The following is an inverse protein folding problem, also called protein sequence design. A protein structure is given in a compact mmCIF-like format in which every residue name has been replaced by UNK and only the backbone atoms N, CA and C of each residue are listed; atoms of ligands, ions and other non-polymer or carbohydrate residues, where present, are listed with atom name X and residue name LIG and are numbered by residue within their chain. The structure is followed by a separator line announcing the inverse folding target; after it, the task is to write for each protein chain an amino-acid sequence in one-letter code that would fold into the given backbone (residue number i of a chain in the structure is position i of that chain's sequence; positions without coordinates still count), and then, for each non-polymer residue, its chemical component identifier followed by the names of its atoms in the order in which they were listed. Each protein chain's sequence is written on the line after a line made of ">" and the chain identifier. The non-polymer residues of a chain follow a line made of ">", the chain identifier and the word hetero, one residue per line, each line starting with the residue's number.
data_IF_519919389211
#
_entry.id   IF_519919389211
#
_cell.length_a   1.000
_cell.length_b   1.000
_cell.length_c   1.000
_cell.angle_alpha   90.00
_cell.angle_beta   90.00
_cell.angle_gamma   90.00
#
_symmetry.space_group_name_H-M   'P 1'
#
loop_
_entity.id
_entity.type
_entity.pdbx_description
1 polymer ?
#
# COMPACT_ATOMS: atom_id res chain seq x y z
N UNK A 1 22.73 -1.88 -31.45
CA UNK A 1 21.90 -2.14 -30.78
C UNK A 1 21.61 -3.89 -31.12
N UNK A 2 22.30 -4.58 -32.37
CA UNK A 2 22.40 -6.08 -31.58
C UNK A 2 24.23 -6.21 -31.00
N UNK A 3 25.06 -5.59 -30.81
CA UNK A 3 25.83 -5.72 -30.06
C UNK A 3 25.30 -5.28 -28.45
N UNK A 4 24.31 -4.32 -27.77
CA UNK A 4 24.02 -4.76 -26.23
C UNK A 4 23.03 -5.64 -26.00
N UNK A 5 22.04 -6.52 -27.29
CA UNK A 5 21.51 -7.64 -27.09
C UNK A 5 22.32 -8.81 -27.06
N UNK A 6 23.40 -9.09 -27.66
CA UNK A 6 24.26 -10.04 -26.96
C UNK A 6 25.10 -9.92 -25.90
N UNK A 7 25.30 -8.89 -25.56
CA UNK A 7 25.79 -8.61 -24.07
C UNK A 7 25.15 -8.78 -23.04
N UNK A 8 24.05 -8.63 -23.40
CA UNK A 8 22.75 -9.17 -21.92
C UNK A 8 22.70 -10.65 -22.52
N UNK A 9 22.87 -11.31 -23.27
CA UNK A 9 22.41 -12.85 -23.13
C UNK A 9 23.77 -13.59 -22.84
N UNK A 10 25.08 -12.89 -22.86
CA UNK A 10 26.37 -13.47 -22.35
C UNK A 10 26.73 -13.70 -21.00
N UNK A 11 26.19 -12.12 -20.87
CA UNK A 11 26.22 -12.09 -19.28
C UNK A 11 25.08 -12.73 -18.50
N UNK A 12 23.69 -13.07 -18.99
CA UNK A 12 22.73 -13.89 -18.28
C UNK A 12 22.96 -15.63 -18.67
N UNK A 13 23.67 -16.01 -19.44
CA UNK A 13 24.50 -17.41 -19.63
C UNK A 13 25.74 -17.60 -18.62
N UNK A 14 26.21 -16.35 -18.10
CA UNK A 14 26.92 -16.67 -17.22
C UNK A 14 26.51 -16.43 -15.66
N UNK A 15 25.49 -15.68 -15.44
CA UNK A 15 24.90 -15.07 -14.37
C UNK A 15 24.25 -16.85 -13.63
N UNK A 16 23.59 -17.52 -14.63
CA UNK A 16 22.54 -18.91 -13.96
C UNK A 16 23.72 -19.73 -13.60
N UNK A 17 24.95 -20.11 -13.94
CA UNK A 17 25.58 -21.08 -14.18
C UNK A 17 26.48 -20.43 -12.63
N UNK A 18 26.93 -19.21 -12.86
CA UNK A 18 27.34 -18.53 -11.28
C UNK A 18 26.62 -18.42 -10.37
N UNK A 19 25.42 -18.38 -10.16
CA UNK A 19 24.74 -18.48 -8.93
C UNK A 19 24.55 -20.01 -8.63
N UNK A 20 24.03 -20.91 -9.90
CA UNK A 20 23.64 -22.31 -9.44
C UNK A 20 25.03 -23.01 -8.91
N UNK A 21 26.30 -22.58 -9.12
CA UNK A 21 27.66 -23.05 -7.98
C UNK A 21 27.40 -22.52 -6.54
N UNK A 22 27.81 -21.23 -6.19
CA UNK A 22 27.46 -20.67 -5.39
C UNK A 22 26.40 -21.66 -4.42
N UNK A 23 25.22 -21.71 -4.28
CA UNK A 23 23.85 -22.27 -4.00
C UNK A 23 24.50 -23.43 -3.45
N UNK A 24 25.19 -24.38 -4.78
CA UNK A 24 25.61 -25.49 -4.58
C UNK A 24 26.70 -26.04 -3.63
N UNK A 25 27.55 -24.99 -3.69
CA UNK A 25 28.78 -24.67 -2.58
C UNK A 25 28.11 -24.65 -0.96
N UNK A 26 27.05 -23.71 -0.79
CA UNK A 26 26.22 -23.26 0.23
C UNK A 26 25.58 -25.08 0.64
N UNK A 27 24.57 -25.94 -0.10
CA UNK A 27 24.47 -26.61 0.08
C UNK A 27 25.10 -27.90 0.42
N UNK A 28 26.30 -28.23 -0.33
CA UNK A 28 27.28 -29.12 0.09
C UNK A 28 27.60 -28.86 1.63
N UNK A 29 28.14 -27.03 1.96
CA UNK A 29 28.33 -27.20 3.28
C UNK A 29 27.27 -27.20 4.44
N UNK A 30 26.25 -27.33 3.85
CA UNK A 30 25.06 -27.76 4.46
C UNK A 30 24.62 -29.48 4.67
N UNK A 31 25.35 -30.02 3.94
CA UNK A 31 25.38 -30.99 3.96
C UNK A 31 26.39 -32.06 5.02
N UNK A 32 27.38 -31.37 4.62
CA UNK A 32 28.34 -31.45 5.78
C UNK A 32 28.20 -31.57 7.38
N UNK A 33 27.29 -30.58 7.67
CA UNK A 33 26.53 -31.05 9.16
C UNK A 33 26.15 -32.07 9.69
N UNK A 34 26.56 -32.31 10.61
CA UNK A 34 26.28 -33.22 11.66
C UNK A 34 25.30 -32.98 12.64
N UNK A 35 24.14 -32.60 11.87
CA UNK A 35 22.76 -32.52 12.15
C UNK A 35 21.77 -33.60 13.90
N UNK A 36 22.72 -34.22 13.87
CA UNK A 36 22.61 -35.26 15.68
C UNK A 36 23.40 -34.32 16.49
N UNK A 37 24.32 -33.55 16.24
CA UNK A 37 24.30 -32.81 17.81
C UNK A 37 23.30 -32.26 18.41
N UNK A 38 23.34 -32.18 19.50
CA UNK A 38 22.17 -31.97 20.77
C UNK A 38 21.69 -29.76 20.58
N UNK A 39 22.67 -29.65 20.23
CA UNK A 39 22.06 -27.94 20.29
C UNK A 39 22.01 -27.97 19.07
N UNK A 40 21.89 -28.45 17.69
CA UNK A 40 21.56 -28.03 16.50
C UNK A 40 19.89 -28.52 16.69
N UNK A 41 19.58 -29.82 17.15
CA UNK A 41 18.54 -30.02 17.62
C UNK A 41 17.86 -29.24 18.51
N UNK A 42 18.23 -28.77 19.09
CA UNK A 42 17.69 -27.60 20.09
C UNK A 42 17.26 -26.24 19.17
N UNK A 43 18.11 -26.28 18.15
CA UNK A 43 18.19 -24.80 17.35
C UNK A 43 16.92 -24.90 16.43
N UNK A 44 16.57 -26.39 15.68
CA UNK A 44 15.52 -26.70 15.12
C UNK A 44 14.29 -26.66 15.91
N UNK A 45 14.00 -27.06 16.88
CA UNK A 45 13.04 -26.96 17.44
C UNK A 45 12.45 -25.70 17.80
N UNK A 46 13.71 -24.85 18.25
CA UNK A 46 13.71 -23.53 18.65
C UNK A 46 12.66 -22.64 17.63
N UNK A 47 13.21 -22.93 16.29
CA UNK A 47 12.49 -22.57 14.90
C UNK A 47 11.24 -23.04 14.58
N UNK A 48 11.02 -24.38 15.52
CA UNK A 48 9.51 -24.77 15.01
C UNK A 48 8.69 -24.27 15.79
N UNK A 49 8.88 -23.62 17.04
CA UNK A 49 8.34 -23.21 18.22
C UNK A 49 8.05 -21.60 18.01
N UNK A 50 9.19 -21.10 17.05
CA UNK A 50 8.66 -19.53 16.50
C UNK A 50 7.88 -19.26 15.08
N UNK A 51 8.04 -20.74 14.36
CA UNK A 51 7.02 -20.76 13.38
C UNK A 51 5.35 -20.88 14.08
N UNK A 52 5.57 -21.26 14.91
CA UNK A 52 4.46 -22.46 16.02
C UNK A 52 3.85 -21.04 16.43
N UNK A 53 4.47 -20.24 17.29
CA UNK A 53 4.06 -18.95 17.88
C UNK A 53 3.61 -18.02 16.81
N UNK A 54 4.18 -17.88 16.00
CA UNK A 54 3.69 -16.82 14.37
C UNK A 54 2.29 -17.58 14.26
N UNK A 55 2.26 -18.67 13.77
CA UNK A 55 1.26 -19.26 13.39
C UNK A 55 -0.35 -18.54 14.34
N UNK A 56 0.13 -18.98 15.60
CA UNK A 56 -1.15 -18.37 16.95
C UNK A 56 -1.11 -17.49 16.92
N UNK A 57 -0.27 -16.37 16.69
CA UNK A 57 -0.63 -14.82 16.90
C UNK A 57 -1.33 -14.40 15.80
N UNK A 58 -1.59 -15.47 14.56
CA UNK A 58 -1.58 -14.05 13.58
C UNK A 58 -3.61 -13.43 13.73
N UNK A 59 -4.04 -13.87 14.55
CA UNK A 59 -5.44 -13.43 15.21
C UNK A 59 -5.03 -12.16 15.96
N UNK A 60 -3.89 -11.61 17.10
CA UNK A 60 -3.69 -10.29 17.40
C UNK A 60 -2.64 -10.12 16.98
N UNK A 61 -2.68 -9.14 16.11
CA UNK A 61 -2.24 -8.24 15.96
C UNK A 61 -0.93 -7.39 16.51
N UNK A 62 -1.40 -6.63 17.75
CA UNK A 62 -0.71 -5.98 19.02
C UNK A 62 0.21 -7.45 19.01
N UNK A 63 0.11 -8.63 19.33
CA UNK A 63 1.01 -9.52 20.19
C UNK A 63 2.58 -9.43 18.45
N UNK A 64 1.61 -9.73 17.79
CA UNK A 64 2.24 -9.85 16.28
C UNK A 64 3.42 -8.76 16.20
N UNK A 65 3.12 -7.82 16.73
CA UNK A 65 4.04 -6.59 16.79
C UNK A 65 4.90 -6.49 17.53
N UNK A 66 4.94 -7.39 18.81
CA UNK A 66 6.17 -7.66 19.50
C UNK A 66 6.69 -8.76 19.51
N UNK A 67 5.96 -9.51 18.99
CA UNK A 67 6.85 -10.86 18.18
C UNK A 67 7.79 -11.07 17.11
N UNK A 68 7.15 -9.72 16.20
CA UNK A 68 8.29 -9.39 15.24
C UNK A 68 9.57 -8.11 16.06
N UNK A 69 8.99 -7.42 16.80
CA UNK A 69 10.60 -6.85 17.27
C UNK A 69 11.21 -7.81 18.23
N UNK A 70 10.97 -8.92 18.70
CA UNK A 70 11.52 -9.90 19.32
C UNK A 70 12.79 -10.65 18.61
N UNK A 71 11.84 -11.12 17.64
CA UNK A 71 12.71 -11.69 16.50
C UNK A 71 13.37 -10.75 15.72
N UNK A 72 13.70 -9.73 15.87
CA UNK A 72 14.45 -8.70 15.30
C UNK A 72 15.61 -8.92 15.46
N UNK A 73 15.78 -8.73 17.30
CA UNK A 73 16.56 -8.61 18.50
C UNK A 73 16.85 -9.62 18.05
N UNK A 74 16.68 -11.08 18.33
CA UNK A 74 16.89 -12.46 18.11
C UNK A 74 18.42 -12.24 17.02
N UNK A 75 17.72 -11.64 15.43
CA UNK A 75 18.45 -12.04 14.40
C UNK A 75 19.55 -10.99 14.68
N UNK A 76 19.74 -10.17 15.38
CA UNK A 76 20.76 -9.06 15.94
C UNK A 76 21.80 -9.44 16.61
N UNK A 77 21.03 -10.41 17.23
CA UNK A 77 22.19 -11.15 18.82
C UNK A 77 22.53 -12.34 17.58
N UNK A 78 22.64 -12.65 16.58
CA UNK A 78 22.93 -13.61 15.71
C UNK A 78 24.60 -14.08 15.66
N UNK A 79 25.09 -12.65 15.57
CA UNK A 79 26.45 -12.49 14.97
C UNK A 79 26.78 -11.85 16.75
N UNK A 80 26.45 -12.02 17.67
CA UNK A 80 27.43 -12.27 19.21
C UNK A 80 27.03 -13.75 19.72
N UNK A 81 25.86 -14.69 19.36
CA UNK A 81 25.82 -15.95 19.45
C UNK A 81 27.34 -16.51 18.65
N UNK A 82 27.16 -16.01 17.32
CA UNK A 82 28.50 -16.79 16.50
C UNK A 82 29.87 -15.99 17.00
N UNK A 83 29.97 -14.99 17.72
CA UNK A 83 31.38 -14.66 18.36
C UNK A 83 31.44 -15.83 19.79
N UNK A 84 30.58 -16.23 20.50
CA UNK A 84 30.48 -16.48 21.88
C UNK A 84 31.01 -18.27 21.59
N UNK A 85 30.40 -18.60 20.07
CA UNK A 85 30.20 -19.96 19.77
C UNK A 85 31.74 -20.17 19.20
N UNK A 86 32.29 -19.11 18.59
CA UNK A 86 33.69 -19.24 17.58
C UNK A 86 34.35 -19.20 18.92
N UNK A 87 34.64 -18.72 20.04
CA UNK A 87 35.71 -18.62 21.34
C UNK A 87 35.47 -19.95 21.99
N UNK A 88 34.21 -20.55 22.21
CA UNK A 88 33.95 -21.83 23.19
C UNK A 88 33.24 -22.95 22.32
N UNK A 89 33.66 -22.91 21.27
CA UNK A 89 33.48 -24.54 20.42
C UNK A 89 34.06 -25.44 20.80
N UNK A 90 34.97 -25.91 21.74
CA UNK A 90 35.16 -27.12 22.00
C UNK A 90 34.14 -27.35 23.38
N UNK A 91 33.39 -26.61 23.99
CA UNK A 91 32.65 -27.13 25.02
C UNK A 91 31.44 -27.56 24.42
N UNK A 92 30.82 -27.03 23.17
CA UNK A 92 29.53 -27.01 22.95
C UNK A 92 29.39 -28.00 21.14
N UNK A 93 30.57 -27.91 20.92
CA UNK A 93 30.64 -29.01 19.40
C UNK A 93 31.86 -29.64 19.07
N UNK A 94 31.31 -30.72 17.99
CA UNK A 94 32.75 -31.57 17.88
C UNK A 94 33.55 -30.65 16.93
N UNK A 95 32.83 -30.10 16.17
CA UNK A 95 33.61 -29.31 14.96
C UNK A 95 32.80 -27.84 14.84
N UNK A 96 33.86 -27.02 14.80
CA UNK A 96 34.05 -25.53 14.71
C UNK A 96 32.30 -24.78 13.07
N UNK A 97 31.62 -24.42 13.67
CA UNK A 97 30.47 -24.33 13.03
C UNK A 97 30.57 -22.79 12.79
N UNK A 98 31.25 -22.27 14.07
CA UNK A 98 31.31 -20.85 13.88
C UNK A 98 32.36 -19.92 13.69
N UNK A 99 32.30 -19.25 12.35
CA UNK A 99 33.26 -18.55 11.88
C UNK A 99 32.98 -16.98 11.74
N UNK A 100 34.62 -15.99 11.28
CA UNK A 100 34.44 -15.16 11.28
C UNK A 100 33.05 -13.92 10.77
N UNK A 101 33.00 -15.28 9.15
CA UNK A 101 31.72 -14.27 8.40
C UNK A 101 30.46 -14.89 8.93
N UNK A 102 30.47 -15.49 10.13
CA UNK A 102 28.73 -16.03 10.64
C UNK A 102 28.14 -16.77 9.18
N UNK A 103 28.63 -17.10 8.62
CA UNK A 103 28.23 -18.06 7.48
C UNK A 103 27.18 -19.03 7.79
N UNK A 104 27.49 -20.06 8.86
CA UNK A 104 26.78 -20.78 9.20
C UNK A 104 25.42 -20.50 10.11
N UNK A 105 25.70 -19.47 10.93
CA UNK A 105 24.80 -19.00 11.72
C UNK A 105 23.33 -17.90 10.88
N UNK A 106 23.57 -17.35 9.61
CA UNK A 106 22.80 -16.54 8.67
C UNK A 106 22.31 -17.63 8.27
N UNK A 107 22.99 -18.33 7.92
CA UNK A 107 21.50 -19.45 6.88
C UNK A 107 21.15 -20.17 7.64
N UNK A 108 21.39 -20.74 9.14
CA UNK A 108 20.41 -21.52 9.64
C UNK A 108 19.74 -20.87 10.77
N UNK A 109 20.37 -19.89 11.32
CA UNK A 109 19.49 -19.27 12.16
C UNK A 109 18.70 -18.07 11.57
N UNK A 110 19.45 -17.26 11.26
CA UNK A 110 18.84 -16.05 10.48
C UNK A 110 17.91 -16.15 9.23
N UNK A 111 18.18 -17.03 8.56
CA UNK A 111 17.21 -17.21 7.15
C UNK A 111 15.83 -17.37 7.48
N UNK A 112 15.70 -18.29 8.41
CA UNK A 112 14.12 -18.70 8.58
C UNK A 112 13.53 -17.77 9.19
N UNK A 113 13.75 -17.19 10.22
CA UNK A 113 13.39 -16.09 11.29
C UNK A 113 13.21 -14.69 10.38
N UNK A 114 14.32 -14.23 9.33
CA UNK A 114 13.81 -13.26 8.38
C UNK A 114 12.79 -13.71 7.32
N UNK A 115 12.76 -14.74 6.74
CA UNK A 115 11.52 -15.07 6.17
C UNK A 115 10.48 -15.05 6.84
N UNK A 116 10.40 -15.28 7.98
CA UNK A 116 8.86 -15.53 9.16
C UNK A 116 8.76 -13.63 9.12
N UNK A 117 9.92 -13.09 9.08
CA UNK A 117 9.74 -11.37 9.43
C UNK A 117 9.20 -10.98 8.12
N UNK A 118 9.69 -10.83 6.85
CA UNK A 118 9.20 -10.89 5.73
C UNK A 118 7.64 -11.08 5.40
N UNK A 119 7.53 -12.61 5.91
CA UNK A 119 5.76 -12.77 6.12
C UNK A 119 5.04 -11.90 6.37
N UNK A 120 5.54 -11.35 7.84
CA UNK A 120 4.75 -10.78 8.90
C UNK A 120 4.41 -9.18 8.52
N UNK A 121 5.87 -8.68 7.49
CA UNK A 121 5.69 -7.60 7.01
C UNK A 121 4.78 -7.42 5.79
N UNK A 122 4.56 -8.07 5.10
CA UNK A 122 3.64 -8.38 3.95
C UNK A 122 2.67 -8.68 4.42
N UNK A 123 1.85 -9.26 5.69
CA UNK A 123 0.64 -9.06 5.63
C UNK A 123 0.51 -7.44 6.88
N UNK A 124 1.14 -7.16 7.25
CA UNK A 124 0.72 -5.75 7.82
C UNK A 124 0.76 -4.69 6.59
N UNK A 125 1.77 -4.92 5.63
CA UNK A 125 1.36 -3.75 4.52
C UNK A 125 0.11 -4.14 3.81
N UNK A 126 -0.56 -5.38 3.98
CA UNK A 126 -1.55 -5.74 2.85
C UNK A 126 -2.94 -4.91 3.78
N UNK A 127 -2.90 -5.22 5.62
CA UNK A 127 -3.54 -4.65 6.64
C UNK A 127 -3.93 -3.00 6.45
N UNK A 128 -2.60 -2.49 6.42
CA UNK A 128 -2.30 -1.17 6.61
C UNK A 128 -2.84 -0.68 5.17
N UNK A 129 -2.83 -1.17 3.87
CA UNK A 129 -3.36 -0.74 2.78
C UNK A 129 -5.08 -0.65 2.87
N UNK A 130 -5.47 -1.48 3.24
CA UNK A 130 -7.02 -2.24 3.47
C UNK A 130 -7.62 -1.55 4.64
N UNK A 131 -6.74 -0.84 5.53
CA UNK A 131 -7.72 0.10 6.84
C UNK A 131 -7.54 1.41 5.74
N UNK A 132 -6.81 1.71 5.31
CA UNK A 132 -6.56 3.26 4.54
C UNK A 132 -7.38 2.80 3.61
N UNK A 133 -7.69 2.26 2.55
CA UNK A 133 -8.83 2.38 1.92
C UNK A 133 -10.49 2.01 2.18
N UNK A 134 -10.70 1.23 3.18
CA UNK A 134 -11.73 1.47 4.12
C UNK A 134 -12.22 2.78 4.41
N UNK A 135 -11.22 3.33 5.12
CA UNK A 135 -11.20 4.57 5.91
C UNK A 135 -11.69 5.68 4.18
N UNK A 136 -10.85 5.65 3.34
CA UNK A 136 -11.01 6.54 2.32
C UNK A 136 -12.67 6.18 1.51
N UNK A 137 -13.07 5.18 1.90
CA UNK A 137 -14.42 4.76 1.02
C UNK A 137 -15.46 5.14 2.20
N UNK A 138 -15.42 4.85 3.47
CA UNK A 138 -16.14 5.22 4.65
C UNK A 138 -16.32 7.22 4.41
N UNK A 139 -15.41 7.63 4.06
CA UNK A 139 -15.41 9.25 3.72
C UNK A 139 -16.04 9.82 2.51
N UNK A 140 -15.79 9.08 1.46
CA UNK A 140 -16.51 9.03 0.20
C UNK A 140 -18.13 9.11 0.64
N UNK A 141 -18.56 7.81 1.23
CA UNK A 141 -19.67 7.28 1.38
C UNK A 141 -20.72 8.35 2.16
N UNK A 142 -19.84 9.05 3.44
CA UNK A 142 -20.40 10.17 3.80
C UNK A 142 -20.36 11.58 3.01
N UNK A 143 -19.12 11.58 1.85
CA UNK A 143 -19.41 12.85 1.20
C UNK A 143 -20.68 13.10 0.30
N UNK A 144 -21.21 12.12 -0.50
CA UNK A 144 -22.03 11.96 -1.04
C UNK A 144 -23.26 11.97 -0.38
N UNK A 145 -23.29 11.33 0.56
CA UNK A 145 -24.92 11.39 1.27
C UNK A 145 -24.96 13.18 2.28
N UNK A 146 -24.30 13.60 1.81
CA UNK A 146 -23.89 15.30 2.36
C UNK A 146 -24.70 15.94 1.25
N UNK A 147 -24.02 15.72 0.56
CA UNK A 147 -24.57 16.40 -1.08
C UNK A 147 -25.91 15.85 -1.31
N UNK A 148 -26.18 14.97 -0.90
CA UNK A 148 -27.69 14.16 -1.54
C UNK A 148 -28.90 15.18 -0.68
N UNK A 149 -28.03 15.34 0.49
CA UNK A 149 -28.92 15.99 1.80
C UNK A 149 -28.82 16.97 1.26
N UNK A 150 -27.90 18.41 0.83
CA UNK A 150 -27.67 19.70 0.29
C UNK A 150 -29.14 19.88 -0.94
N UNK A 151 -28.94 19.01 -1.99
CA UNK A 151 -29.80 18.64 -3.20
C UNK A 151 -31.24 18.84 -3.20
N UNK A 152 -31.27 18.05 -1.78
CA UNK A 152 -33.04 17.86 -1.44
C UNK A 152 -33.29 18.92 -0.66
N UNK A 153 -32.59 19.65 0.07
CA UNK A 153 -33.30 21.16 0.62
C UNK A 153 -33.02 21.89 -0.61
N UNK A 154 -32.12 22.38 -1.57
CA UNK A 154 -32.30 22.75 -2.58
C UNK A 154 -33.73 22.71 -2.93
N UNK A 155 -33.70 21.72 -3.20
CA UNK A 155 -35.37 21.36 -4.05
C UNK A 155 -36.11 21.60 -3.68
N UNK A 156 -36.79 21.41 -2.13
CA UNK A 156 -37.45 21.98 -1.24
C UNK A 156 -37.75 23.49 -0.79
N UNK A 157 -36.85 24.06 -0.77
CA UNK A 157 -36.28 25.44 -0.95
C UNK A 157 -36.76 26.17 -2.21
N UNK A 158 -36.57 25.49 -3.53
CA UNK A 158 -37.15 26.08 -4.59
C UNK A 158 -38.73 25.56 -4.95
N UNK A 159 -39.05 24.22 -4.74
CA UNK A 159 -40.34 24.17 -4.29
C UNK A 159 -41.61 25.16 -3.50
N UNK A 160 -40.94 25.39 -1.98
CA UNK A 160 -41.58 26.66 -1.53
C UNK A 160 -41.83 28.20 -2.41
N UNK A 161 -40.33 28.60 -2.67
CA UNK A 161 -40.34 29.54 -3.28
C UNK A 161 -41.37 29.94 -4.90
N UNK A 162 -40.99 28.56 -5.54
CA UNK A 162 -42.36 28.69 -6.86
C UNK A 162 -44.09 28.53 -6.24
N UNK A 163 -44.24 27.90 -5.04
CA UNK A 163 -45.41 28.38 -4.44
C UNK A 163 -45.99 29.47 -3.55
N UNK A 164 -45.05 30.04 -3.29
CA UNK A 164 -45.12 31.32 -2.52
C UNK A 164 -44.75 32.66 -3.69
N UNK A 165 -44.68 32.18 -4.80
CA UNK A 165 -44.86 33.08 -6.01
C UNK A 165 -46.25 34.09 -6.36
N UNK A 166 -46.55 35.17 -5.78
CA UNK A 166 -47.91 36.07 -6.39
C UNK A 166 -47.97 35.64 -7.90
N UNK A 167 -49.47 35.15 -7.86
CA UNK A 167 -50.24 34.66 -9.44
C UNK A 167 -49.80 35.92 -10.00
N UNK A 168 -48.93 35.41 -11.24
CA UNK A 168 -48.74 36.00 -12.36
C UNK A 168 -50.26 36.26 -13.05
N UNK A 169 -50.80 37.12 -13.11
CA UNK A 169 -51.45 37.48 -13.37
C UNK A 169 -51.45 37.28 -15.09
N UNK A 170 -51.53 36.02 -15.80
CA UNK A 170 -52.03 35.63 -17.50
C UNK A 170 -52.45 37.26 -17.84
N UNK A 171 -51.33 37.61 -18.30
CA UNK A 171 -51.43 39.33 -18.96
C UNK A 171 -51.39 38.22 -20.44
N UNK A 172 -52.60 38.64 -20.98
CA UNK A 172 -53.42 38.42 -22.14
C UNK A 172 -52.52 38.87 -23.45
N UNK A 173 -51.50 38.11 -24.18
CA UNK A 173 -49.93 38.17 -25.31
C UNK A 173 -51.62 39.15 -26.18
N UNK A 174 -50.88 39.97 -26.75
CA UNK A 174 -51.21 40.68 -27.91
C UNK A 174 -51.13 39.28 -29.16
N UNK A 175 -52.60 39.25 -29.82
CA UNK A 175 -52.14 38.37 -31.26
C UNK A 175 -50.78 39.22 -31.90
N UNK A 176 -50.22 39.02 -31.92
CA UNK A 176 -48.91 39.19 -33.35
C UNK A 176 -49.52 39.23 -34.71
N UNK A 177 -50.05 39.63 -35.21
CA UNK A 177 -49.64 39.91 -37.08
C UNK A 177 -48.48 40.07 -37.25
N UNK A 178 -47.93 38.97 -37.69
CA UNK A 178 -46.97 38.54 -38.71
C UNK A 178 -45.65 39.46 -39.24
N UNK A 179 -45.84 40.50 -38.80
CA UNK A 179 -45.28 41.89 -39.81
C UNK A 179 -43.86 42.57 -38.65
N UNK A 180 -44.30 42.52 -38.05
CA UNK A 180 -42.69 42.95 -36.66
C UNK A 180 -42.25 42.07 -36.27
N UNK A 181 -41.46 41.02 -37.38
CA UNK A 181 -40.43 39.55 -36.89
C UNK A 181 -39.45 40.31 -37.58
N UNK A 182 -39.65 40.88 -38.94
CA UNK A 182 -38.31 40.59 -40.09
C UNK A 182 -37.55 42.37 -39.87
N UNK A 183 -37.53 43.12 -38.76
CA UNK A 183 -37.17 44.02 -38.46
C UNK A 183 -36.03 44.27 -37.04
N UNK A 184 -35.98 43.32 -36.40
CA UNK A 184 -35.26 43.16 -35.15
C UNK A 184 -34.14 41.56 -35.58
N UNK A 185 -33.51 41.37 -36.49
CA UNK A 185 -32.81 40.26 -36.80
C UNK A 185 -31.28 41.03 -36.60
N UNK A 186 -31.45 42.50 -37.06
CA UNK A 186 -30.03 42.67 -37.42
C UNK A 186 -29.32 44.15 -35.91
N UNK A 187 -30.97 44.14 -34.73
CA UNK A 187 -29.75 44.53 -33.46
C UNK A 187 -29.72 43.67 -32.42
N UNK A 188 -29.99 42.72 -32.52
CA UNK A 188 -29.81 41.70 -31.21
C UNK A 188 -28.05 41.34 -30.72
N UNK A 189 -27.55 41.87 -31.21
CA UNK A 189 -25.79 41.67 -30.87
C UNK A 189 -25.78 42.94 -29.89
N UNK A 190 -26.10 43.60 -29.91
CA UNK A 190 -25.23 45.40 -29.31
C UNK A 190 -26.10 45.07 -27.57
N UNK A 191 -27.33 44.72 -27.73
CA UNK A 191 -28.13 44.88 -26.15
C UNK A 191 -27.73 43.50 -25.34
N UNK A 192 -27.52 42.98 -25.77
CA UNK A 192 -27.33 41.30 -24.78
C UNK A 192 -25.93 41.60 -24.44
N UNK A 193 -25.06 42.03 -24.52
CA UNK A 193 -23.75 42.61 -24.11
C UNK A 193 -23.31 43.44 -23.19
N UNK A 194 -24.56 44.79 -23.06
CA UNK A 194 -25.02 45.61 -22.19
C UNK A 194 -25.58 45.44 -21.16
N UNK A 195 -27.00 44.31 -21.06
CA UNK A 195 -27.18 43.51 -20.01
C UNK A 195 -25.97 42.54 -19.03
N UNK A 196 -24.95 42.07 -19.97
CA UNK A 196 -24.08 40.91 -19.29
C UNK A 196 -23.39 41.67 -18.59
N UNK A 197 -22.53 42.88 -19.19
CA UNK A 197 -21.69 44.00 -18.47
C UNK A 197 -22.39 44.30 -17.16
N UNK A 198 -23.74 44.89 -17.16
CA UNK A 198 -24.07 45.55 -16.40
C UNK A 198 -24.28 44.25 -15.07
N UNK A 199 -24.35 42.95 -15.35
CA UNK A 199 -24.50 41.85 -14.19
C UNK A 199 -23.49 41.82 -14.12
N UNK A 200 -22.20 41.53 -14.76
CA UNK A 200 -20.44 41.53 -13.94
C UNK A 200 -20.40 42.25 -12.73
N UNK A 201 -20.48 43.63 -13.22
CA UNK A 201 -20.57 45.06 -12.62
C UNK A 201 -21.08 45.15 -11.36
N UNK A 202 -22.39 44.41 -10.99
CA UNK A 202 -23.46 43.84 -9.64
C UNK A 202 -22.19 43.06 -8.70
N UNK A 203 -21.79 41.87 -9.27
CA UNK A 203 -21.28 40.90 -8.21
C UNK A 203 -19.82 41.27 -7.82
N UNK A 204 -19.38 42.15 -8.19
CA UNK A 204 -18.04 42.67 -7.92
C UNK A 204 -17.56 43.18 -6.55
N UNK A 205 -18.87 43.50 -6.05
CA UNK A 205 -19.58 44.66 -4.97
C UNK A 205 -20.31 44.03 -3.71
N UNK A 206 -20.44 42.90 -3.26
CA UNK A 206 -20.86 41.92 -2.49
C UNK A 206 -19.63 40.81 -2.09
#
# INVERSE_FOLDING_TARGET
>A
METEFTAILTDGNKLVPAMQNEVLNILTFLRGIDWTEPWLIALLIFHVLIMTVTIVTRHHGNFQGVLFFLLLILVLFAKSINELGASHWEYFSRQQYFDSHGMFISIVFSSPILLNCLIMVGHWLWLSGSMTIKIKQAQLKERLRAESRLRRQKREAELKNESNEPEVEQRNWPQYDSIIILVDIELLDVMSLTKFLVQMKTCKEK
#
